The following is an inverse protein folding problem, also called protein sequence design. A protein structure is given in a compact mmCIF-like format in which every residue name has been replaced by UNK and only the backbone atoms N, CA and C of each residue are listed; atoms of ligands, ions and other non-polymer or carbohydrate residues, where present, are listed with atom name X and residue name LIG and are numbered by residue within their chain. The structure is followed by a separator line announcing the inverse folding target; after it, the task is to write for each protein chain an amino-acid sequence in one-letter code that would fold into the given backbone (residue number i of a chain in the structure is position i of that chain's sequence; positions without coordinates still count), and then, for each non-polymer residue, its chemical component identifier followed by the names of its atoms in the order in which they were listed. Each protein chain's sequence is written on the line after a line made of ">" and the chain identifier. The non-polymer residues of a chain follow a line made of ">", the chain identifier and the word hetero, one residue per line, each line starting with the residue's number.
data_IF_324562741111
#
_entry.id   IF_324562741111
#
_cell.length_a   1.000
_cell.length_b   1.000
_cell.length_c   1.000
_cell.angle_alpha   90.00
_cell.angle_beta   90.00
_cell.angle_gamma   90.00
#
_symmetry.space_group_name_H-M   'P 1'
#
loop_
_entity.id
_entity.type
_entity.pdbx_description
1 polymer ?
#
# COMPACT_ATOMS: atom_id res chain seq x y z
N UNK A 1 -12.59 -25.40 10.06
CA UNK A 1 -11.63 -24.77 9.36
C UNK A 1 -11.38 -24.97 7.97
N UNK A 2 -11.73 -24.09 7.02
CA UNK A 2 -11.07 -24.01 5.79
C UNK A 2 -10.29 -23.48 5.46
N UNK A 3 -9.12 -24.07 4.57
CA UNK A 3 -7.85 -23.30 4.43
C UNK A 3 -8.16 -22.98 2.48
N UNK A 4 -8.29 -21.85 1.83
CA UNK A 4 -8.20 -21.09 0.87
C UNK A 4 -6.95 -20.94 0.42
N UNK A 5 -6.73 -21.83 -0.88
CA UNK A 5 -5.27 -21.99 -1.46
C UNK A 5 -5.50 -21.65 -3.24
N UNK A 6 -5.98 -21.26 -3.66
CA UNK A 6 -6.67 -20.92 -4.63
C UNK A 6 -7.91 -19.81 -4.97
N UNK A 7 -7.62 -19.38 -6.63
CA UNK A 7 -8.69 -18.38 -6.86
C UNK A 7 -9.29 -18.58 -8.03
N UNK A 8 -10.10 -18.37 -8.73
CA UNK A 8 -11.33 -18.36 -7.82
C UNK A 8 -12.20 -19.60 -7.56
N UNK A 9 -12.79 -18.72 -5.92
CA UNK A 9 -13.60 -20.13 -5.27
C UNK A 9 -14.64 -21.46 -6.07
N UNK A 10 -14.15 -22.50 -5.91
CA UNK A 10 -15.26 -23.27 -6.05
C UNK A 10 -16.62 -22.99 -5.73
N UNK A 11 -17.16 -23.56 -6.72
CA UNK A 11 -18.43 -23.65 -6.44
C UNK A 11 -19.13 -24.67 -5.47
N UNK A 12 -18.65 -25.39 -5.18
CA UNK A 12 -18.54 -26.80 -3.77
C UNK A 12 -18.01 -25.90 -2.45
N UNK A 13 -16.99 -25.54 -2.81
CA UNK A 13 -16.37 -24.63 -1.18
C UNK A 13 -17.85 -23.87 -1.10
N UNK A 14 -18.06 -22.89 -1.88
CA UNK A 14 -19.59 -22.06 -1.72
C UNK A 14 -20.40 -22.80 -0.73
N UNK A 15 -20.76 -23.76 -1.52
CA UNK A 15 -22.23 -24.94 -1.01
C UNK A 15 -21.82 -25.22 0.50
N UNK A 16 -20.67 -25.93 0.75
CA UNK A 16 -20.17 -25.96 1.98
C UNK A 16 -20.52 -25.27 2.97
N UNK A 17 -19.52 -23.91 2.67
CA UNK A 17 -19.91 -23.22 3.64
C UNK A 17 -21.30 -22.90 4.36
N UNK A 18 -22.21 -22.49 3.14
CA UNK A 18 -23.59 -21.84 3.40
C UNK A 18 -24.22 -23.40 3.92
N UNK A 19 -24.13 -24.39 3.89
CA UNK A 19 -25.00 -25.57 4.20
C UNK A 19 -24.66 -26.16 6.08
N UNK A 20 -23.24 -25.50 5.78
CA UNK A 20 -22.61 -26.18 7.46
C UNK A 20 -22.72 -24.95 8.54
N UNK A 21 -22.40 -23.73 7.97
CA UNK A 21 -22.55 -22.19 8.44
C UNK A 21 -23.00 -21.60 9.12
N UNK A 22 -23.38 -21.13 10.17
CA UNK A 22 -24.48 -19.85 10.46
C UNK A 22 -23.61 -18.46 10.44
N UNK A 23 -22.46 -18.57 10.68
CA UNK A 23 -21.55 -17.45 10.51
C UNK A 23 -19.88 -17.62 10.36
N UNK A 24 -19.10 -17.21 9.64
CA UNK A 24 -18.39 -17.43 9.49
C UNK A 24 -17.19 -16.53 9.45
N UNK A 25 -15.65 -16.83 9.98
CA UNK A 25 -15.38 -15.35 10.19
C UNK A 25 -13.82 -15.70 9.47
N UNK A 26 -13.84 -14.63 8.63
CA UNK A 26 -12.47 -14.79 7.54
C UNK A 26 -11.27 -14.01 7.92
N UNK A 27 -9.88 -15.01 7.88
CA UNK A 27 -8.80 -14.74 8.21
C UNK A 27 -8.01 -14.65 7.24
N UNK A 28 -7.88 -13.43 6.76
CA UNK A 28 -6.42 -12.87 5.88
C UNK A 28 -5.79 -11.84 6.00
N UNK A 29 -4.73 -12.10 5.97
CA UNK A 29 -3.71 -10.88 5.50
C UNK A 29 -3.66 -10.35 4.47
N UNK A 30 -3.31 -8.69 5.00
CA UNK A 30 -3.58 -7.69 3.99
C UNK A 30 -4.94 -6.97 3.59
N UNK A 31 -4.83 -7.07 2.01
CA UNK A 31 -6.62 -6.60 2.14
C UNK A 31 -7.58 -7.71 2.44
N UNK A 32 -9.00 -7.30 2.44
CA UNK A 32 -10.11 -8.36 2.72
C UNK A 32 -10.12 -8.58 1.48
N UNK A 33 -9.94 -9.39 0.62
CA UNK A 33 -10.19 -10.23 -0.43
C UNK A 33 -10.96 -11.54 -0.10
N UNK A 34 -10.39 -11.80 0.35
CA UNK A 34 -11.24 -13.01 0.17
C UNK A 34 -13.14 -12.85 0.95
N UNK A 35 -12.77 -12.02 1.98
CA UNK A 35 -14.01 -11.19 2.58
C UNK A 35 -15.05 -10.38 1.71
N UNK A 36 -14.65 -10.13 0.74
CA UNK A 36 -15.33 -9.16 -0.25
C UNK A 36 -15.81 -10.06 -1.45
N UNK A 37 -14.71 -10.73 -1.48
CA UNK A 37 -15.45 -12.10 -2.53
C UNK A 37 -16.58 -13.11 -2.02
N UNK A 38 -16.48 -13.09 -0.74
CA UNK A 38 -17.50 -14.12 -0.14
C UNK A 38 -18.77 -13.32 -0.23
N UNK A 39 -18.39 -11.81 0.66
CA UNK A 39 -19.74 -11.40 0.92
C UNK A 39 -21.13 -11.01 -0.78
N UNK A 40 -19.93 -11.07 -1.99
CA UNK A 40 -20.73 -10.82 -3.21
C UNK A 40 -20.79 -11.78 -3.24
N UNK A 41 -20.87 -13.24 -2.88
CA UNK A 41 -21.25 -14.38 -3.31
C UNK A 41 -22.33 -15.50 -2.76
N UNK A 42 -22.71 -14.98 -0.94
CA UNK A 42 -22.93 -15.94 -0.20
C UNK A 42 -24.44 -15.08 -0.31
N UNK A 43 -25.28 -15.75 -0.22
CA UNK A 43 -26.71 -15.09 0.51
C UNK A 43 -26.67 -14.54 1.82
N UNK A 44 -27.35 -13.59 1.69
CA UNK A 44 -27.84 -12.46 2.86
C UNK A 44 -27.93 -13.17 4.21
N UNK A 45 -28.24 -14.64 4.41
CA UNK A 45 -28.75 -15.23 5.62
C UNK A 45 -27.28 -16.00 6.49
N UNK A 46 -25.90 -15.79 5.83
CA UNK A 46 -24.71 -16.24 6.15
C UNK A 46 -23.88 -14.42 6.79
N UNK A 47 -23.57 -14.56 7.79
CA UNK A 47 -23.11 -13.44 8.49
C UNK A 47 -21.40 -14.03 8.02
N UNK A 48 -20.92 -12.99 7.53
CA UNK A 48 -19.44 -12.95 7.19
C UNK A 48 -18.77 -11.93 8.28
N UNK A 49 -18.06 -12.23 9.03
CA UNK A 49 -17.02 -11.57 9.63
C UNK A 49 -15.83 -11.12 9.74
N UNK A 50 -14.97 -10.11 9.66
CA UNK A 50 -13.50 -10.11 9.08
C UNK A 50 -13.24 -8.63 9.43
N UNK A 51 -12.76 -8.38 8.58
CA UNK A 51 -11.90 -6.88 8.57
C UNK A 51 -12.67 -5.66 7.90
N UNK A 52 -13.62 -6.13 7.23
CA UNK A 52 -14.88 -5.13 6.68
C UNK A 52 -15.92 -4.83 7.69
N UNK A 53 -16.14 -5.34 8.49
CA UNK A 53 -16.76 -5.16 10.05
C UNK A 53 -16.30 -4.90 11.16
N UNK A 54 -14.98 -4.74 11.18
CA UNK A 54 -14.15 -5.03 12.57
C UNK A 54 -13.90 -6.15 13.65
N UNK A 55 -14.46 -7.04 13.10
CA UNK A 55 -13.74 -8.34 13.85
C UNK A 55 -12.46 -9.17 14.36
N UNK A 56 -11.75 -7.94 13.27
CA UNK A 56 -10.25 -8.01 13.19
C UNK A 56 -9.84 -7.20 12.74
N UNK A 57 -8.81 -6.44 13.11
CA UNK A 57 -8.33 -4.90 12.53
C UNK A 57 -7.90 -4.93 10.83
N UNK A 58 -7.84 -3.51 10.65
CA UNK A 58 -8.12 -3.51 9.18
C UNK A 58 -6.58 -3.59 8.41
N UNK A 59 -5.62 -2.72 9.22
CA UNK A 59 -4.12 -3.00 9.08
C UNK A 59 -3.31 -3.80 10.30
N UNK A 60 -1.68 -3.78 9.82
CA UNK A 60 -1.39 -4.20 11.23
C UNK A 60 -1.09 -6.01 11.03
N UNK A 61 -0.45 -6.84 11.89
CA UNK A 61 0.17 -8.19 11.75
C UNK A 61 -0.81 -8.48 12.24
N UNK A 62 -1.95 -10.02 11.61
CA UNK A 62 -2.67 -10.66 12.49
C UNK A 62 -1.60 -11.57 13.13
N UNK A 63 -1.97 -11.48 14.16
CA UNK A 63 -0.89 -12.37 15.34
C UNK A 63 -2.16 -13.25 16.10
N UNK A 64 -1.88 -14.53 16.38
CA UNK A 64 -2.59 -15.57 17.41
C UNK A 64 -3.67 -14.80 18.52
N UNK A 65 -2.96 -13.77 19.02
CA UNK A 65 -3.93 -13.06 20.23
C UNK A 65 -5.08 -12.30 19.69
N UNK A 66 -4.52 -11.69 18.45
CA UNK A 66 -5.62 -10.93 17.73
C UNK A 66 -7.33 -12.04 17.42
N UNK A 67 -6.69 -13.04 16.50
CA UNK A 67 -7.70 -14.10 15.98
C UNK A 67 -8.33 -14.50 17.31
N UNK A 68 -7.47 -15.22 18.52
CA UNK A 68 -7.88 -15.78 19.64
C UNK A 68 -9.50 -14.69 20.33
N UNK A 69 -9.10 -13.00 19.85
CA UNK A 69 -9.95 -12.01 20.59
C UNK A 69 -10.86 -12.10 20.22
N UNK A 70 -10.66 -12.07 17.94
CA UNK A 70 -12.07 -12.42 17.43
C UNK A 70 -12.59 -13.27 17.74
N UNK A 71 -12.17 -14.65 18.26
CA UNK A 71 -13.17 -15.77 18.30
C UNK A 71 -13.43 -15.91 19.69
N UNK A 72 -13.21 -15.02 20.51
CA UNK A 72 -13.84 -14.66 21.69
C UNK A 72 -13.40 -15.62 22.79
N UNK A 73 -12.20 -15.91 22.55
CA UNK A 73 -11.61 -16.48 23.63
C UNK A 73 -10.41 -15.63 24.64
N UNK A 74 -10.18 -15.84 25.56
CA UNK A 74 -9.57 -15.39 26.67
C UNK A 74 -8.20 -14.85 25.87
N UNK A 75 -7.18 -14.24 25.87
CA UNK A 75 -6.38 -13.67 25.65
C UNK A 75 -5.14 -13.48 26.85
N UNK A 76 -4.09 -13.56 27.42
CA UNK A 76 -3.45 -12.93 27.86
C UNK A 76 -2.61 -12.09 27.52
N UNK A 77 -2.96 -10.53 27.72
CA UNK A 77 -2.42 -9.52 27.86
C UNK A 77 -0.69 -9.45 27.90
N UNK A 78 0.34 -9.11 26.49
CA UNK A 78 1.19 -9.59 26.81
C UNK A 78 1.97 -8.74 28.12
N UNK A 79 3.28 -8.80 28.24
CA UNK A 79 3.98 -7.79 29.12
C UNK A 79 4.13 -6.26 28.63
N UNK A 80 4.15 -5.20 28.96
CA UNK A 80 4.23 -3.96 28.86
C UNK A 80 5.33 -3.83 27.69
N UNK A 81 5.81 -3.04 27.05
CA UNK A 81 6.97 -2.66 26.14
C UNK A 81 7.72 -1.71 27.37
N UNK A 82 8.76 -2.15 27.43
CA UNK A 82 10.19 -1.37 28.36
C UNK A 82 10.07 -0.16 27.42
N UNK A 83 10.59 0.85 28.62
CA UNK A 83 11.22 2.35 27.88
C UNK A 83 12.19 2.25 27.13
N UNK A 84 13.20 1.36 27.33
CA UNK A 84 13.86 0.89 26.71
C UNK A 84 13.95 0.78 24.93
N UNK A 85 12.68 0.15 24.89
CA UNK A 85 12.19 -0.22 23.55
C UNK A 85 11.85 1.12 23.00
N UNK A 86 13.19 1.60 22.32
CA UNK A 86 12.52 2.74 21.08
C UNK A 86 12.63 2.43 19.80
N UNK A 87 11.15 2.80 18.93
CA UNK A 87 10.75 2.78 18.06
C UNK A 87 12.28 3.15 17.10
N UNK A 88 12.18 2.55 16.06
CA UNK A 88 13.21 2.77 14.11
C UNK A 88 12.36 2.56 13.67
N UNK A 89 11.58 3.86 13.04
CA UNK A 89 11.41 3.72 11.88
C UNK A 89 12.47 3.82 10.41
N UNK A 90 11.89 3.45 9.31
CA UNK A 90 12.63 3.18 8.30
C UNK A 90 13.03 4.55 7.98
N UNK A 91 14.55 4.37 7.60
CA UNK A 91 14.62 6.23 7.19
C UNK A 91 15.99 5.71 6.00
N UNK A 92 16.40 6.47 5.32
CA UNK A 92 17.23 6.41 4.40
C UNK A 92 18.31 6.26 4.94
N UNK A 93 19.38 5.74 4.23
CA UNK A 93 20.97 5.30 4.74
C UNK A 93 21.63 7.01 4.64
N UNK A 94 22.81 7.09 5.41
CA UNK A 94 24.08 7.79 6.06
C UNK A 94 24.36 8.32 4.36
N UNK A 95 24.31 9.54 3.88
CA UNK A 95 24.49 9.66 2.48
C UNK A 95 24.16 9.43 1.30
N UNK A 96 22.51 8.76 1.74
CA UNK A 96 21.63 8.64 0.63
C UNK A 96 21.29 9.81 -0.86
N UNK A 97 21.81 9.57 -2.04
CA UNK A 97 21.28 10.49 -2.72
C UNK A 97 19.70 11.06 -2.61
N UNK A 98 19.26 10.12 -2.56
CA UNK A 98 17.58 9.98 -2.61
C UNK A 98 16.87 11.60 -1.55
N UNK A 99 18.17 11.45 -0.55
CA UNK A 99 18.29 12.62 0.82
C UNK A 99 18.11 14.30 -0.15
N UNK A 100 18.81 13.82 -0.86
CA UNK A 100 19.48 15.54 -1.81
C UNK A 100 18.68 15.65 -2.45
N UNK A 101 17.87 14.56 -3.39
CA UNK A 101 16.51 14.86 -4.58
C UNK A 101 15.44 15.04 -3.63
N UNK A 102 15.11 14.35 -2.44
CA UNK A 102 13.77 15.25 -1.91
C UNK A 102 13.58 16.56 -1.03
N UNK A 103 15.31 17.33 -0.41
CA UNK A 103 15.71 18.36 -0.49
C UNK A 103 15.54 19.15 -1.28
N UNK A 104 15.53 18.90 -2.47
CA UNK A 104 15.70 19.50 -3.75
C UNK A 104 13.93 20.16 -4.28
N UNK A 105 13.47 18.91 -4.14
CA UNK A 105 12.08 18.51 -4.23
C UNK A 105 11.16 19.39 -3.63
N UNK A 106 11.39 19.01 -2.54
CA UNK A 106 11.07 20.42 -1.10
C UNK A 106 11.13 21.59 -1.51
N UNK A 107 12.54 22.07 -1.87
CA UNK A 107 12.98 23.74 -2.39
C UNK A 107 12.08 24.24 -3.67
N UNK A 108 12.16 22.77 -4.81
CA UNK A 108 11.64 23.95 -5.51
C UNK A 108 10.17 24.10 -6.09
N UNK A 109 9.50 23.03 -4.88
CA UNK A 109 7.74 23.23 -4.89
C UNK A 109 7.16 24.26 -3.95
N UNK A 110 8.46 24.61 -2.91
CA UNK A 110 7.87 25.79 -2.02
C UNK A 110 6.84 27.11 -2.66
N UNK A 111 7.51 27.36 -3.88
CA UNK A 111 6.55 28.30 -4.54
C UNK A 111 5.12 28.20 -4.82
N UNK A 112 5.03 27.16 -4.69
CA UNK A 112 3.19 26.25 -5.25
C UNK A 112 2.44 25.96 -3.48
N UNK A 113 1.32 26.59 -4.41
CA UNK A 113 0.20 26.13 -2.47
C UNK A 113 -0.60 24.96 -2.91
N UNK A 114 -0.67 24.34 -3.59
CA UNK A 114 -0.54 22.72 -4.23
C UNK A 114 0.27 22.34 -5.29
N UNK A 115 0.65 21.10 -5.01
CA UNK A 115 1.77 20.48 -4.90
C UNK A 115 1.06 18.66 -5.49
N UNK A 116 1.18 18.24 -6.04
CA UNK A 116 1.09 16.36 -6.31
C UNK A 116 2.77 15.64 -6.30
N UNK A 117 3.25 15.04 -5.46
CA UNK A 117 4.24 14.32 -5.71
C UNK A 117 3.44 12.67 -5.50
N UNK A 118 4.34 11.82 -6.44
CA UNK A 118 3.29 11.00 -6.53
C UNK A 118 4.70 9.94 -6.46
N UNK A 119 4.99 8.64 -5.44
CA UNK A 119 5.91 7.56 -6.13
C UNK A 119 5.20 6.62 -6.29
N UNK A 120 5.86 5.12 -6.23
CA UNK A 120 6.03 4.10 -6.20
C UNK A 120 6.82 2.69 -5.68
N UNK A 121 7.24 2.05 -5.66
CA UNK A 121 7.71 0.91 -4.70
C UNK A 121 9.42 0.95 -4.60
N UNK A 122 9.95 1.76 -3.64
CA UNK A 122 11.49 1.96 -3.91
C UNK A 122 11.95 2.48 -2.81
N UNK A 123 13.27 2.46 -2.15
CA UNK A 123 13.97 3.47 -1.36
C UNK A 123 13.58 5.35 -1.20
N UNK A 124 13.20 5.48 -2.46
CA UNK A 124 12.54 6.77 -2.64
C UNK A 124 10.93 6.89 -1.81
N UNK A 125 10.69 6.11 -1.63
CA UNK A 125 9.04 5.82 -1.05
C UNK A 125 9.03 6.06 0.49
N UNK A 126 10.44 6.06 0.98
CA UNK A 126 10.50 6.87 2.45
C UNK A 126 10.61 8.17 2.72
N UNK A 127 10.39 8.52 1.20
CA UNK A 127 10.11 10.29 1.16
C UNK A 127 9.04 10.65 1.72
N UNK A 128 7.76 9.50 1.69
CA UNK A 128 6.29 9.84 2.63
C UNK A 128 6.74 9.91 4.08
N UNK A 129 7.63 9.72 5.03
CA UNK A 129 8.30 9.60 6.36
C UNK A 129 8.74 11.37 6.39
N UNK A 130 8.54 11.31 8.01
CA UNK A 130 9.43 12.37 8.07
C UNK A 130 11.61 11.75 8.13
N UNK A 131 12.01 13.05 7.71
CA UNK A 131 11.43 14.51 8.38
C UNK A 131 10.94 15.01 6.47
N UNK A 132 10.71 14.23 5.44
CA UNK A 132 10.27 15.13 3.99
C UNK A 132 8.91 14.94 4.27
N UNK A 133 8.24 14.15 4.13
CA UNK A 133 6.68 14.28 4.28
C UNK A 133 5.78 14.25 3.16
N UNK A 134 6.72 14.60 2.00
CA UNK A 134 6.82 14.90 0.53
C UNK A 134 5.68 14.18 -0.02
N UNK A 135 5.45 12.75 -0.41
CA UNK A 135 4.55 11.80 -1.19
C UNK A 135 3.48 12.11 -0.76
N UNK A 136 2.38 12.14 -1.48
CA UNK A 136 0.77 12.07 -1.48
C UNK A 136 0.80 10.69 -1.35
N UNK A 137 1.10 9.70 -2.91
CA UNK A 137 0.78 8.20 -3.13
C UNK A 137 1.76 8.05 -2.95
N UNK A 138 1.64 6.55 -2.90
CA UNK A 138 2.63 5.09 -3.20
C UNK A 138 1.18 4.54 -3.07
N UNK A 139 1.81 3.30 -4.68
CA UNK A 139 0.56 2.62 -4.95
C UNK A 139 1.49 1.27 -5.13
N UNK A 140 2.20 0.97 -6.58
CA UNK A 140 2.53 -0.03 -7.12
C UNK A 140 3.96 0.24 -8.13
N UNK A 141 4.83 -0.83 -8.66
CA UNK A 141 5.79 -0.60 -9.91
C UNK A 141 5.22 0.55 -10.36
N UNK A 142 5.93 1.43 -11.05
CA UNK A 142 5.38 2.43 -12.09
C UNK A 142 4.29 3.35 -12.32
N UNK A 143 3.66 3.06 -10.72
CA UNK A 143 2.13 3.90 -10.64
C UNK A 143 2.70 5.56 -10.69
N UNK A 144 3.40 5.42 -10.16
CA UNK A 144 3.82 7.21 -10.08
C UNK A 144 3.90 8.46 -11.43
N UNK A 145 4.71 7.90 -11.64
CA UNK A 145 4.32 8.47 -13.03
C UNK A 145 2.88 8.55 -13.81
N UNK A 146 2.18 7.80 -13.86
CA UNK A 146 0.17 7.75 -14.47
C UNK A 146 -0.36 8.24 -13.37
N UNK A 147 0.15 8.32 -11.83
CA UNK A 147 -0.77 8.81 -11.11
C UNK A 147 -0.23 10.38 -11.55
N UNK A 148 1.09 10.72 -11.26
CA UNK A 148 0.85 12.24 -11.50
C UNK A 148 0.36 12.76 -13.28
N UNK A 149 0.34 11.98 -14.12
CA UNK A 149 -0.12 11.88 -15.39
C UNK A 149 -1.63 12.48 -15.26
N UNK A 150 -2.60 11.62 -14.49
CA UNK A 150 -3.91 11.29 -14.31
C UNK A 150 -4.39 12.90 -12.86
N UNK A 151 -3.33 12.98 -12.26
CA UNK A 151 -3.54 14.30 -11.28
C UNK A 151 -3.26 15.95 -12.42
N UNK A 152 -2.41 15.82 -13.19
CA UNK A 152 -2.05 17.11 -14.02
C UNK A 152 -3.01 16.97 -14.75
N UNK A 153 -3.52 16.05 -15.70
CA UNK A 153 -4.62 15.82 -16.57
C UNK A 153 -5.59 16.22 -15.80
N UNK A 154 -6.06 16.45 -14.50
CA UNK A 154 -7.17 16.92 -13.77
C UNK A 154 -7.06 18.22 -12.86
N UNK A 155 -5.80 18.94 -13.77
CA UNK A 155 -5.39 20.38 -13.68
C UNK A 155 -4.60 20.41 -12.18
N UNK A 156 -3.90 19.60 -11.67
CA UNK A 156 -2.80 19.59 -10.21
C UNK A 156 -1.42 20.04 -11.00
N UNK A 157 -1.47 21.35 -10.85
CA UNK A 157 0.34 21.37 -11.37
C UNK A 157 0.51 23.02 -10.01
N UNK A 158 2.31 22.18 -9.30
CA UNK A 158 3.00 20.89 -9.66
C UNK A 158 2.60 19.45 -10.00
N UNK A 159 2.98 18.66 -10.54
CA UNK A 159 2.28 17.19 -10.80
C UNK A 159 3.94 16.57 -11.14
N UNK A 160 4.47 15.73 -9.58
CA UNK A 160 5.91 14.94 -9.89
C UNK A 160 5.29 13.72 -9.63
N UNK A 161 6.30 12.71 -10.35
CA UNK A 161 6.43 11.61 -9.95
C UNK A 161 7.99 11.65 -9.72
N UNK A 162 8.20 10.96 -8.93
CA UNK A 162 9.31 10.26 -8.65
C UNK A 162 9.88 8.48 -8.33
N UNK A 163 10.54 8.03 -8.78
CA UNK A 163 10.88 6.84 -9.36
C UNK A 163 12.27 6.35 -9.29
N UNK A 164 12.24 5.12 -9.23
CA UNK A 164 13.85 4.61 -9.18
C UNK A 164 13.86 4.22 -10.58
N UNK A 165 15.45 3.76 -10.74
CA UNK A 165 16.11 3.36 -12.00
C UNK A 165 15.44 2.25 -12.75
N UNK A 166 15.48 1.05 -11.50
CA UNK A 166 14.82 -0.55 -11.60
C UNK A 166 13.44 -0.41 -11.73
N UNK A 167 13.08 0.50 -10.80
CA UNK A 167 11.31 0.56 -11.25
C UNK A 167 10.48 1.24 -12.27
N UNK A 168 11.63 2.20 -12.70
CA UNK A 168 11.19 2.68 -14.04
C UNK A 168 11.44 1.93 -15.52
N UNK A 169 12.19 1.07 -15.58
CA UNK A 169 12.74 0.10 -16.36
C UNK A 169 11.73 -1.22 -16.38
N UNK A 170 10.97 -1.22 -15.08
CA UNK A 170 10.32 -2.52 -14.91
C UNK A 170 9.10 -1.92 -15.78
N UNK A 171 8.57 -1.28 -15.20
CA UNK A 171 6.91 -0.47 -15.68
C UNK A 171 6.50 0.75 -15.92
N UNK A 172 7.90 2.01 -15.65
CA UNK A 172 7.49 3.34 -16.00
C UNK A 172 7.99 4.15 -16.69
N UNK A 173 8.02 3.04 -18.11
CA UNK A 173 8.42 3.67 -19.08
C UNK A 173 7.22 3.43 -20.08
N UNK A 174 6.23 2.69 -20.09
CA UNK A 174 4.93 3.19 -20.48
C UNK A 174 3.97 4.50 -19.97
N UNK A 175 3.71 4.45 -18.44
CA UNK A 175 3.73 5.87 -18.39
C UNK A 175 4.23 7.02 -18.84
N UNK A 176 5.81 6.71 -19.08
CA UNK A 176 6.64 8.20 -19.65
C UNK A 176 5.93 8.33 -21.13
N UNK A 177 5.77 7.00 -22.09
CA UNK A 177 5.22 7.37 -23.29
C UNK A 177 4.03 7.85 -23.37
N UNK A 178 3.11 7.70 -22.31
CA UNK A 178 1.54 8.19 -22.43
C UNK A 178 1.83 9.79 -22.05
N UNK A 179 2.21 9.91 -21.20
CA UNK A 179 2.90 11.30 -20.82
C UNK A 179 3.41 12.30 -21.92
N UNK A 180 4.19 11.50 -22.73
CA UNK A 180 4.80 12.22 -24.06
C UNK A 180 3.88 12.87 -25.13
N UNK A 181 2.79 11.36 -25.56
CA UNK A 181 1.90 11.81 -26.76
C UNK A 181 0.91 12.19 -26.15
N UNK A 182 0.00 11.98 -25.07
CA UNK A 182 -0.71 13.40 -24.02
C UNK A 182 0.02 14.99 -24.24
N UNK A 183 1.26 15.04 -24.11
CA UNK A 183 1.76 16.38 -23.93
C UNK A 183 1.43 16.75 -22.24
N UNK A 184 1.03 15.95 -21.36
CA UNK A 184 0.85 15.73 -20.20
C UNK A 184 2.02 17.33 -18.88
N UNK A 185 1.61 18.02 -18.73
CA UNK A 185 2.55 18.61 -18.03
C UNK A 185 3.03 18.26 -16.52
N UNK A 186 3.87 17.35 -17.08
CA UNK A 186 4.15 16.44 -15.29
C UNK A 186 6.23 16.50 -15.52
N UNK A 187 6.33 16.96 -14.24
CA UNK A 187 7.88 16.37 -14.00
C UNK A 187 8.02 14.84 -13.41
N UNK A 188 9.11 14.18 -14.01
CA UNK A 188 9.34 13.21 -13.62
C UNK A 188 10.74 13.09 -13.29
N UNK A 189 10.75 12.14 -11.94
CA UNK A 189 12.27 12.08 -11.77
C UNK A 189 12.80 10.72 -11.41
N UNK A 190 13.98 10.59 -12.16
CA UNK A 190 14.58 9.29 -12.11
C UNK A 190 15.61 9.02 -11.19
N UNK A 191 15.50 8.42 -9.84
CA UNK A 191 16.39 8.36 -8.93
C UNK A 191 17.23 6.91 -9.25
N UNK A 192 18.22 7.42 -10.01
CA UNK A 192 19.06 6.43 -10.62
C UNK A 192 20.45 6.52 -9.48
N UNK A 193 20.65 5.17 -8.54
CA UNK A 193 21.47 4.08 -8.05
C UNK A 193 21.91 3.21 -8.94
N UNK A 194 21.85 2.87 -9.55
CA UNK A 194 22.45 1.75 -10.39
C UNK A 194 22.29 0.48 -9.44
N UNK A 195 21.29 0.27 -9.17
CA UNK A 195 21.18 -0.77 -7.91
C UNK A 195 19.27 -0.72 -7.85
N UNK A 196 19.08 -1.53 -6.97
CA UNK A 196 18.21 -2.32 -6.48
C UNK A 196 18.36 -2.37 -4.97
N UNK A 197 17.59 -1.32 -4.20
CA UNK A 197 18.37 -1.02 -2.85
C UNK A 197 17.32 -1.62 -1.80
N UNK A 198 16.21 -1.72 -2.33
CA UNK A 198 15.29 -2.22 -1.21
C UNK A 198 14.76 -3.50 -1.75
N UNK A 199 14.99 -4.33 -1.52
CA UNK A 199 14.64 -5.96 -2.06
C UNK A 199 14.78 -6.98 -0.74
#
# INVERSE_FOLDING_TARGET
>A
ILRITTYPFSKDVIRELTERCEEIIVLEEGYPFLEESLRGLLDNNLRVLGKLDGALPRDGELNPSLVAKALGFPVNEGLPVPEVVKSRPPSFCKGCGHSDTFNAVIEALKPFNCTGVFSDIGCYTLGALPPYNIINSCVDMGASVTMAVGAADAGLFPSVAVIGDSTFTHSGMTGLLDAVVKKSPVTIIISDNSTTGMT
#
